data_IF_485727975063
#
_entry.id   IF_485727975063
#
_cell.length_a   1.000
_cell.length_b   1.000
_cell.length_c   1.000
_cell.angle_alpha   90.00
_cell.angle_beta   90.00
_cell.angle_gamma   90.00
#
_symmetry.space_group_name_H-M   'P 1'
#
loop_
_entity.id
_entity.type
_entity.pdbx_description
1 polymer ?
#
# COMPACT_ATOMS: atom_id res chain seq x y z
N UNK A 1 -13.36 4.02 -18.55
CA UNK A 1 -14.00 5.04 -19.58
C UNK A 1 -13.61 4.37 -21.06
N UNK A 2 -14.97 3.84 -21.54
CA UNK A 2 -14.55 3.03 -22.99
C UNK A 2 -14.50 3.99 -23.94
N UNK A 3 -13.36 3.17 -25.06
CA UNK A 3 -13.07 3.94 -25.99
C UNK A 3 -14.47 4.54 -26.78
N UNK A 4 -14.97 5.44 -26.78
CA UNK A 4 -15.83 6.16 -27.52
C UNK A 4 -17.17 6.70 -26.85
N UNK A 5 -17.14 6.98 -25.52
CA UNK A 5 -17.86 8.14 -24.86
C UNK A 5 -17.53 9.34 -24.65
N UNK A 6 -17.76 10.27 -25.77
CA UNK A 6 -17.33 11.32 -25.19
C UNK A 6 -18.23 12.61 -24.72
N UNK A 7 -19.08 11.66 -23.92
CA UNK A 7 -20.64 12.68 -23.62
C UNK A 7 -19.78 13.33 -22.23
N UNK A 8 -20.21 14.93 -22.13
CA UNK A 8 -19.74 15.91 -21.32
C UNK A 8 -19.63 15.40 -19.90
N UNK A 9 -20.54 14.40 -19.76
CA UNK A 9 -21.05 14.52 -18.31
C UNK A 9 -19.87 13.74 -17.47
N UNK A 10 -19.18 13.02 -18.14
CA UNK A 10 -17.80 12.30 -17.13
C UNK A 10 -17.48 13.03 -16.45
N UNK A 11 -16.90 14.03 -16.67
CA UNK A 11 -16.41 15.44 -16.11
C UNK A 11 -16.85 15.96 -14.97
N UNK A 12 -18.50 16.01 -14.96
CA UNK A 12 -19.42 16.18 -13.61
C UNK A 12 -19.60 15.46 -12.78
N UNK A 13 -19.44 13.69 -13.67
CA UNK A 13 -19.79 12.85 -12.61
C UNK A 13 -18.88 12.45 -11.74
N UNK A 14 -17.16 12.98 -12.53
CA UNK A 14 -16.28 12.55 -11.64
C UNK A 14 -16.24 13.71 -10.28
N UNK A 15 -16.28 14.67 -10.68
CA UNK A 15 -16.64 15.91 -9.61
C UNK A 15 -17.35 15.95 -8.31
N UNK A 16 -18.82 14.91 -8.67
CA UNK A 16 -19.71 15.03 -8.22
C UNK A 16 -19.30 13.79 -7.05
N UNK A 17 -18.38 12.85 -7.85
CA UNK A 17 -18.44 11.81 -6.99
C UNK A 17 -16.89 12.37 -6.07
N UNK A 18 -16.08 12.98 -6.67
CA UNK A 18 -15.23 14.12 -5.36
C UNK A 18 -16.18 14.47 -4.19
N UNK A 19 -17.28 15.05 -4.88
CA UNK A 19 -17.44 15.69 -3.47
C UNK A 19 -18.38 15.11 -2.45
N UNK A 20 -18.95 13.80 -2.91
CA UNK A 20 -19.79 12.99 -2.43
C UNK A 20 -18.45 11.96 -1.14
N UNK A 21 -17.15 11.68 -2.15
CA UNK A 21 -16.48 11.22 -1.40
C UNK A 21 -15.27 12.06 -0.10
N UNK A 22 -15.79 13.26 -0.23
CA UNK A 22 -15.36 14.37 0.34
C UNK A 22 -16.04 14.60 1.42
N UNK A 23 -17.46 14.64 1.37
CA UNK A 23 -18.54 14.35 2.52
C UNK A 23 -18.48 13.01 3.21
N UNK A 24 -18.32 11.97 2.61
CA UNK A 24 -18.05 10.52 3.56
C UNK A 24 -16.60 10.11 4.12
N UNK A 25 -15.46 11.67 3.63
CA UNK A 25 -14.12 11.42 4.58
C UNK A 25 -14.51 12.36 5.37
N UNK A 26 -15.52 13.59 5.30
CA UNK A 26 -15.46 14.12 6.73
C UNK A 26 -16.43 13.92 7.45
N UNK A 27 -17.75 12.58 7.49
CA UNK A 27 -18.15 12.13 7.96
C UNK A 27 -17.78 11.35 9.18
N UNK A 28 -16.09 10.54 8.35
CA UNK A 28 -15.52 9.63 9.05
C UNK A 28 -14.59 10.34 10.43
N UNK A 29 -14.70 11.96 10.27
CA UNK A 29 -13.92 12.55 11.14
C UNK A 29 -12.35 12.71 11.27
N UNK A 30 -11.65 13.29 11.90
CA UNK A 30 -10.09 13.21 11.86
C UNK A 30 -9.33 12.04 12.22
N UNK A 31 -9.75 11.35 13.28
CA UNK A 31 -9.56 9.88 13.89
C UNK A 31 -10.11 8.32 14.13
N UNK A 32 -10.42 8.76 12.38
CA UNK A 32 -11.31 7.00 12.30
C UNK A 32 -10.77 6.23 12.14
N UNK A 33 -9.54 5.64 13.06
CA UNK A 33 -8.96 4.83 13.18
C UNK A 33 -8.51 3.94 14.91
N UNK A 34 -9.47 5.57 15.73
CA UNK A 34 -9.44 5.22 17.09
C UNK A 34 -9.90 4.65 17.58
N UNK A 35 -10.92 4.50 17.04
CA UNK A 35 -11.97 3.08 17.74
C UNK A 35 -11.00 1.93 17.51
N UNK A 36 -10.27 0.89 16.92
CA UNK A 36 -9.92 0.26 16.54
C UNK A 36 -8.29 0.29 17.80
N UNK A 37 -7.60 1.51 17.97
CA UNK A 37 -6.61 1.76 18.44
C UNK A 37 -7.57 1.31 20.17
N UNK A 38 -8.53 2.05 20.35
CA UNK A 38 -9.08 2.27 21.46
C UNK A 38 -9.48 0.13 22.41
N UNK A 39 -9.76 -0.58 20.75
CA UNK A 39 -9.46 -1.60 21.07
C UNK A 39 -8.86 -2.37 21.35
N UNK A 40 -7.49 -2.08 20.84
CA UNK A 40 -6.46 -2.91 20.91
C UNK A 40 -5.42 -2.46 22.03
N UNK A 41 -5.98 -1.53 22.99
CA UNK A 41 -5.43 -0.98 24.10
C UNK A 41 -6.77 -1.70 25.01
N UNK A 42 -7.81 -2.65 24.67
CA UNK A 42 -8.87 -3.01 25.73
C UNK A 42 -9.29 -1.59 26.74
N UNK A 43 -9.87 -0.89 25.90
CA UNK A 43 -10.45 0.37 26.02
C UNK A 43 -11.94 0.67 25.40
N UNK A 44 -12.03 -0.33 24.59
CA UNK A 44 -13.21 -0.60 24.28
C UNK A 44 -14.73 0.55 24.72
N UNK A 45 -14.77 0.29 25.94
CA UNK A 45 -15.78 0.90 26.84
C UNK A 45 -15.94 2.73 26.29
N UNK A 46 -14.80 2.77 25.85
CA UNK A 46 -14.91 4.55 25.34
C UNK A 46 -14.97 4.54 24.00
N UNK A 47 -15.62 3.42 23.10
CA UNK A 47 -15.52 3.62 21.75
C UNK A 47 -16.98 4.45 21.77
N UNK A 48 -17.76 4.18 22.17
CA UNK A 48 -19.10 4.57 22.56
C UNK A 48 -19.46 6.25 22.77
N UNK A 49 -18.57 6.74 23.71
CA UNK A 49 -18.20 7.97 24.17
C UNK A 49 -17.64 8.79 23.02
N UNK A 50 -16.91 7.98 22.53
CA UNK A 50 -15.70 8.73 21.09
C UNK A 50 -16.92 8.98 19.89
N UNK A 51 -17.35 7.71 19.47
CA UNK A 51 -18.39 7.74 18.14
C UNK A 51 -19.56 9.59 18.47
N UNK A 52 -20.02 9.69 19.93
CA UNK A 52 -20.77 10.32 20.20
C UNK A 52 -20.09 11.61 20.28
N UNK A 53 -18.73 11.60 20.42
CA UNK A 53 -17.54 13.66 20.28
C UNK A 53 -17.66 13.58 18.79
N UNK A 54 -17.82 12.23 18.41
CA UNK A 54 -17.53 12.66 16.61
C UNK A 54 -18.53 13.21 16.28
N UNK A 55 -19.81 12.83 16.76
CA UNK A 55 -21.16 13.31 16.17
C UNK A 55 -21.32 14.96 16.93
N UNK A 56 -20.79 15.26 17.44
CA UNK A 56 -20.75 16.66 18.82
C UNK A 56 -19.66 17.53 17.87
N UNK A 57 -18.87 16.74 17.32
CA UNK A 57 -17.98 17.87 16.93
C UNK A 57 -16.35 18.01 18.32
N UNK A 58 -16.25 17.28 18.71
CA UNK A 58 -15.61 17.36 19.68
C UNK A 58 -14.63 15.82 19.72
N UNK A 59 -14.05 15.22 18.75
CA UNK A 59 -13.44 14.64 18.54
C UNK A 59 -12.04 14.76 19.28
N UNK A 60 -11.06 16.10 18.59
CA UNK A 60 -9.95 15.91 18.59
C UNK A 60 -9.90 16.68 20.11
N UNK A 61 -10.93 16.65 21.50
CA UNK A 61 -10.80 17.15 22.83
C UNK A 61 -10.72 15.78 23.12
N UNK A 62 -11.56 14.59 22.70
CA UNK A 62 -11.85 13.78 23.21
C UNK A 62 -10.53 12.72 23.18
N UNK A 63 -9.96 12.50 21.68
CA UNK A 63 -8.70 12.13 21.61
C UNK A 63 -7.82 12.47 22.60
N UNK A 64 -7.52 14.10 22.34
CA UNK A 64 -6.22 14.08 23.50
C UNK A 64 -6.59 14.08 24.90
N UNK A 65 -8.08 13.58 25.71
CA UNK A 65 -8.39 13.26 27.05
C UNK A 65 -7.59 12.07 27.12
N UNK A 66 -7.66 10.54 25.68
CA UNK A 66 -7.71 9.34 25.56
C UNK A 66 -6.06 9.75 26.28
N UNK A 67 -5.23 10.22 25.09
CA UNK A 67 -3.93 10.09 25.01
C UNK A 67 -3.36 10.36 25.93
N UNK A 68 -4.09 11.52 27.24
CA UNK A 68 -3.80 12.16 28.16
C UNK A 68 -3.83 11.27 29.24
N UNK A 69 -5.36 10.35 29.28
CA UNK A 69 -5.26 9.62 30.27
C UNK A 69 -4.20 7.95 30.14
N UNK A 70 -3.63 7.49 29.03
CA UNK A 70 -3.08 6.43 28.79
C UNK A 70 -1.53 6.90 29.44
N UNK A 71 -1.12 8.09 29.42
CA UNK A 71 -0.14 8.58 29.81
C UNK A 71 0.17 9.04 30.84
N UNK A 72 -1.05 9.34 31.64
CA UNK A 72 -0.91 9.39 33.13
C UNK A 72 -1.42 11.01 33.04
N UNK A 73 -1.57 11.56 32.31
CA UNK A 73 -1.73 13.42 32.75
C UNK A 73 -3.03 13.52 33.25
N UNK A 74 -3.80 12.93 32.59
CA UNK A 74 -5.64 13.30 33.04
C UNK A 74 -5.78 11.87 33.87
N UNK A 75 -6.92 12.11 35.02
CA UNK A 75 -7.28 10.76 35.74
C UNK A 75 -8.43 10.17 35.35
N UNK A 76 -9.09 11.36 34.42
CA UNK A 76 -10.74 10.58 33.36
C UNK A 76 -10.82 10.94 32.20
N UNK A 77 -11.48 10.35 31.00
CA UNK A 77 -11.81 10.68 30.03
C UNK A 77 -13.33 10.86 30.08
N UNK A 78 -13.52 12.07 29.30
CA UNK A 78 -15.17 12.37 29.31
C UNK A 78 -16.09 11.41 28.89
N UNK A 79 -17.37 11.32 29.18
CA UNK A 79 -18.29 10.84 29.14
C UNK A 79 -17.81 8.76 29.23
N UNK A 80 -16.91 8.94 29.47
CA UNK A 80 -16.04 7.28 29.94
C UNK A 80 -16.14 7.02 31.35
N UNK A 81 -17.07 5.71 31.63
CA UNK A 81 -16.69 5.58 33.23
C UNK A 81 -16.19 4.24 33.10
N UNK A 82 -14.94 4.23 33.64
CA UNK A 82 -14.14 2.97 33.88
C UNK A 82 -14.27 2.47 34.90
N UNK A 83 -14.34 1.25 35.06
CA UNK A 83 -14.03 0.04 36.32
C UNK A 83 -12.65 0.29 36.53
N UNK A 84 -12.11 0.15 37.88
CA UNK A 84 -10.59 0.16 38.51
C UNK A 84 -10.02 -1.15 37.43
N UNK A 85 -10.99 -2.46 37.46
CA UNK A 85 -10.42 -3.31 36.42
C UNK A 85 -9.85 -3.26 35.03
N UNK A 86 -11.16 -2.47 34.13
CA UNK A 86 -10.58 -2.09 33.21
C UNK A 86 -9.60 -1.21 33.07
N UNK A 87 -9.42 0.14 33.90
CA UNK A 87 -8.67 1.13 33.77
C UNK A 87 -7.12 0.65 33.92
N UNK A 88 -6.88 -0.61 34.96
CA UNK A 88 -5.87 -1.35 35.36
C UNK A 88 -5.39 -2.15 34.24
N UNK A 89 -6.45 -2.81 33.29
CA UNK A 89 -6.17 -3.54 31.92
C UNK A 89 -5.91 -2.67 31.36
N UNK A 90 -6.38 -1.85 30.67
CA UNK A 90 -6.03 -0.25 29.65
C UNK A 90 -4.49 -0.23 29.91
N UNK A 91 -4.40 0.47 30.69
CA UNK A 91 -2.77 0.72 31.49
C UNK A 91 -1.49 -0.44 31.48
N UNK A 92 -2.24 -1.32 31.65
CA UNK A 92 -1.37 -2.64 31.83
C UNK A 92 -0.81 -2.82 30.21
N UNK A 93 -1.30 -2.81 29.23
CA UNK A 93 -1.57 -3.06 27.78
C UNK A 93 -0.87 -1.54 27.30
N UNK A 94 -1.07 -0.12 28.00
CA UNK A 94 -0.20 0.41 26.82
C UNK A 94 1.27 0.67 28.16
N UNK A 95 1.41 0.06 29.34
CA UNK A 95 2.76 0.32 29.64
C UNK A 95 3.63 -0.91 28.76
N UNK A 96 3.11 -2.18 28.36
CA UNK A 96 3.54 -2.96 27.46
C UNK A 96 4.00 -3.19 26.06
N UNK A 97 3.32 -1.98 26.09
CA UNK A 97 3.83 -1.27 24.09
C UNK A 97 5.59 -0.69 24.60
N UNK A 98 6.33 -0.54 23.29
CA UNK A 98 7.43 0.00 23.64
C UNK A 98 7.20 1.31 23.14
N UNK A 99 8.13 2.19 23.70
CA UNK A 99 8.05 4.01 23.05
C UNK A 99 7.47 4.63 21.76
N UNK A 100 8.09 3.16 20.60
CA UNK A 100 7.45 3.31 19.42
C UNK A 100 5.94 2.66 18.60
N UNK A 101 6.28 1.72 19.30
CA UNK A 101 4.14 1.42 19.27
C UNK A 101 3.63 2.45 20.00
N UNK A 102 3.86 2.92 21.08
CA UNK A 102 2.96 4.24 21.69
C UNK A 102 3.00 5.39 20.55
N UNK A 103 4.15 5.62 20.20
CA UNK A 103 3.97 6.91 19.22
C UNK A 103 3.01 6.84 17.84
N UNK A 104 3.45 5.44 17.77
CA UNK A 104 2.70 5.05 16.25
C UNK A 104 1.06 4.86 16.64
N UNK A 105 0.87 4.34 17.92
CA UNK A 105 -0.41 4.30 18.55
C UNK A 105 -1.52 5.55 18.85
N UNK A 106 -0.36 6.68 18.96
CA UNK A 106 -1.03 7.55 19.28
C UNK A 106 -1.21 8.86 18.02
N UNK A 107 -0.35 8.47 17.10
CA UNK A 107 0.02 9.69 16.31
C UNK A 107 -0.25 9.76 14.60
N UNK A 108 -0.11 8.17 14.46
CA UNK A 108 -0.41 7.81 13.06
C UNK A 108 -1.71 7.26 13.08
N UNK A 109 -1.70 5.91 13.96
CA UNK A 109 -2.91 4.74 13.46
C UNK A 109 -4.13 5.16 13.65
N UNK A 110 -4.50 6.12 14.68
CA UNK A 110 -5.72 6.92 15.37
C UNK A 110 -6.32 7.97 13.68
N UNK A 111 -5.64 8.35 13.01
CA UNK A 111 -5.93 8.88 11.48
C UNK A 111 -5.95 7.72 10.76
N UNK A 112 -5.38 6.81 10.70
CA UNK A 112 -6.03 5.93 9.17
C UNK A 112 -7.17 5.12 9.63
N UNK A 113 -8.10 5.01 8.76
CA UNK A 113 -8.76 4.05 8.48
C UNK A 113 -8.18 2.11 8.14
N UNK A 114 -7.84 1.81 9.10
CA UNK A 114 -7.35 0.45 8.91
C UNK A 114 -8.33 -0.44 9.90
N UNK A 115 -8.28 -1.35 9.56
CA UNK A 115 -9.05 -2.95 10.37
C UNK A 115 -8.37 -3.02 11.57
N UNK A 116 -8.81 -3.54 12.09
CA UNK A 116 -8.14 -4.00 13.88
C UNK A 116 -6.67 -5.15 13.44
N UNK A 117 -7.15 -5.74 12.52
CA UNK A 117 -6.05 -7.07 11.96
C UNK A 117 -5.07 -6.50 11.36
N UNK A 118 -5.21 -5.52 10.54
CA UNK A 118 -3.89 -4.82 9.85
C UNK A 118 -3.10 -4.22 10.43
N UNK A 119 -3.90 -3.42 11.74
CA UNK A 119 -2.85 -2.50 12.93
C UNK A 119 -2.22 -3.55 13.63
N UNK A 120 -2.89 -4.72 13.85
CA UNK A 120 -1.57 -5.90 14.99
C UNK A 120 -0.78 -6.30 14.36
N UNK A 121 -1.06 -6.91 12.63
CA UNK A 121 0.20 -7.19 11.72
C UNK A 121 1.26 -6.02 11.26
N UNK A 122 0.91 -4.52 11.59
CA UNK A 122 1.92 -3.40 11.55
C UNK A 122 2.70 -3.35 12.72
N UNK A 123 2.37 -3.57 13.98
CA UNK A 123 2.15 -3.56 15.39
C UNK A 123 3.33 -4.79 15.69
N UNK A 124 3.59 -5.97 14.69
CA UNK A 124 4.28 -7.53 15.01
C UNK A 124 5.08 -7.23 14.78
N UNK A 125 5.95 -7.62 15.88
CA UNK A 125 7.37 -7.91 15.09
C UNK A 125 7.68 -8.69 14.03
N UNK A 126 6.41 -9.63 13.58
CA UNK A 126 6.75 -10.02 12.00
C UNK A 126 6.08 -9.72 11.03
N UNK A 127 6.20 -8.17 11.56
CA UNK A 127 5.28 -7.22 10.19
C UNK A 127 6.29 -7.59 8.62
N UNK A 128 7.85 -8.02 8.75
CA UNK A 128 8.26 -8.52 7.67
C UNK A 128 7.34 -9.53 6.82
N UNK A 129 7.07 -10.49 7.28
CA UNK A 129 5.84 -11.54 6.74
C UNK A 129 5.20 -10.86 5.56
N UNK A 130 4.42 -9.34 5.93
CA UNK A 130 3.78 -8.55 5.59
C UNK A 130 4.33 -7.93 4.01
N UNK A 131 5.42 -7.84 4.19
CA UNK A 131 6.60 -7.38 3.19
C UNK A 131 6.45 -5.91 3.90
N UNK A 132 6.40 -5.93 5.23
CA UNK A 132 6.46 -4.47 5.66
C UNK A 132 7.94 -4.50 6.49
N UNK A 133 8.90 -4.04 5.72
CA UNK A 133 10.33 -4.08 6.12
C UNK A 133 10.73 -2.71 6.79
N UNK A 134 9.63 -2.11 6.80
CA UNK A 134 9.85 -0.40 7.44
C UNK A 134 10.01 -0.60 9.42
N UNK A 135 11.00 -0.09 9.94
CA UNK A 135 10.60 0.06 11.40
C UNK A 135 9.53 0.90 11.61
N UNK A 136 8.99 1.02 12.82
CA UNK A 136 8.12 1.33 13.53
C UNK A 136 8.05 2.84 13.62
N UNK A 137 9.26 3.59 13.90
CA UNK A 137 9.60 4.77 13.88
C UNK A 137 9.73 5.41 12.36
N UNK A 138 10.15 4.93 11.08
CA UNK A 138 9.74 4.65 9.92
C UNK A 138 8.73 5.11 9.36
N UNK A 139 7.35 4.25 9.75
CA UNK A 139 6.07 4.63 9.84
C UNK A 139 5.42 5.80 10.49
N UNK A 140 6.20 6.32 11.80
CA UNK A 140 5.87 7.54 11.78
C UNK A 140 6.46 8.70 11.17
N UNK A 141 7.30 8.70 10.78
CA UNK A 141 8.26 9.34 10.39
C UNK A 141 7.15 9.47 8.66
N UNK A 142 7.02 8.16 7.97
CA UNK A 142 6.43 8.13 6.29
C UNK A 142 5.17 7.13 6.84
N UNK A 143 3.95 7.83 7.25
CA UNK A 143 2.75 6.79 6.73
C UNK A 143 2.90 5.85 5.72
N UNK A 144 3.16 6.51 4.63
CA UNK A 144 3.06 6.05 3.31
C UNK A 144 3.62 4.70 2.84
N UNK A 145 4.43 4.40 3.54
CA UNK A 145 5.30 3.28 3.49
C UNK A 145 4.66 2.20 3.83
N UNK A 146 3.13 2.59 4.50
CA UNK A 146 2.20 1.39 4.97
C UNK A 146 1.50 0.97 3.23
N UNK A 147 1.33 2.32 2.69
CA UNK A 147 0.66 1.87 1.37
C UNK A 147 1.61 1.35 0.15
N UNK A 148 3.13 1.58 0.44
CA UNK A 148 4.14 1.13 -0.69
C UNK A 148 4.49 -0.34 -0.44
N UNK A 149 4.20 -0.80 0.88
CA UNK A 149 4.93 -2.01 1.10
C UNK A 149 3.93 -3.26 1.87
N UNK A 150 2.68 -2.52 2.21
CA UNK A 150 1.95 -3.80 3.23
C UNK A 150 1.31 -3.89 2.23
N UNK A 151 1.54 -5.89 2.21
CA UNK A 151 0.92 -6.56 1.52
C UNK A 151 0.13 -7.67 2.84
N UNK A 152 -1.15 -8.31 3.21
CA UNK A 152 -1.68 -9.18 4.15
C UNK A 152 -1.44 -10.30 3.34
N UNK A 153 -2.63 -11.46 4.17
CA UNK A 153 -2.44 -12.92 3.43
C UNK A 153 -2.92 -13.06 1.96
N UNK A 154 -3.70 -12.18 1.59
CA UNK A 154 -4.14 -11.92 0.16
C UNK A 154 -3.57 -10.99 -0.52
N UNK A 155 -3.22 -10.89 -1.81
CA UNK A 155 -2.62 -10.09 -2.60
C UNK A 155 -3.49 -9.42 -3.09
N UNK A 156 -4.89 -8.96 -2.39
CA UNK A 156 -5.97 -7.59 -2.46
C UNK A 156 -6.06 -7.25 -0.84
N UNK A 157 -5.09 -8.08 -0.11
CA UNK A 157 -5.15 -7.36 1.46
C UNK A 157 -3.94 -6.17 1.66
N UNK A 158 -4.27 -5.23 1.16
CA UNK A 158 -3.08 -3.81 0.98
C UNK A 158 -3.86 -2.96 1.40
N UNK A 159 -2.83 -1.71 2.15
CA UNK A 159 -3.63 -0.82 2.42
C UNK A 159 -3.31 0.51 1.02
N UNK A 160 -4.84 0.86 1.06
CA UNK A 160 -4.55 1.83 -0.74
C UNK A 160 -4.09 3.42 -0.32
N UNK A 161 -3.41 3.75 -0.74
CA UNK A 161 -2.49 5.12 -0.51
C UNK A 161 -3.50 6.45 -0.55
N UNK A 162 -4.82 6.23 -1.02
CA UNK A 162 -6.13 7.25 -0.57
C UNK A 162 -6.58 6.71 1.10
N UNK A 163 -6.47 5.75 1.63
CA UNK A 163 -6.56 6.07 3.02
C UNK A 163 -5.62 6.44 3.80
N UNK A 164 -3.82 6.42 3.69
CA UNK A 164 -2.95 6.75 4.47
C UNK A 164 -2.95 8.62 3.77
N UNK A 165 -3.24 8.54 2.63
CA UNK A 165 -2.91 10.36 2.17
C UNK A 165 -4.38 11.26 2.46
N UNK A 166 -5.58 10.06 2.82
CA UNK A 166 -6.70 11.02 3.89
C UNK A 166 -6.14 11.37 5.18
N UNK A 167 -5.71 10.01 6.18
CA UNK A 167 -4.93 10.19 7.75
C UNK A 167 -4.25 11.75 7.40
N UNK A 168 -3.20 11.58 6.48
CA UNK A 168 -2.04 12.65 6.18
C UNK A 168 -2.63 14.39 6.09
N UNK A 169 -3.56 14.24 5.13
CA UNK A 169 -4.55 15.06 4.48
C UNK A 169 -5.46 15.44 5.19
N UNK A 170 -6.12 15.60 6.32
CA UNK A 170 -7.32 15.46 6.36
C UNK A 170 -8.17 16.96 6.04
N UNK A 171 -9.56 16.78 6.16
CA UNK A 171 -10.46 18.10 5.56
C UNK A 171 -9.88 18.99 6.42
N UNK A 172 -10.28 20.23 5.64
CA UNK A 172 -9.35 21.48 7.05
C UNK A 172 -10.66 21.60 7.70
N UNK A 173 -12.05 21.53 7.66
CA UNK A 173 -13.26 21.70 8.05
C UNK A 173 -13.07 20.39 9.86
N UNK A 174 -12.23 19.67 9.64
CA UNK A 174 -11.94 18.97 11.04
C UNK A 174 -11.10 19.66 11.61
N UNK A 175 -10.34 20.75 11.58
CA UNK A 175 -9.63 21.47 12.36
C UNK A 175 -8.44 20.03 12.36
N UNK A 176 -7.89 19.83 11.78
CA UNK A 176 -6.73 18.81 12.03
C UNK A 176 -5.44 19.34 11.30
N UNK A 177 -4.55 19.01 11.90
CA UNK A 177 -3.41 19.80 10.64
C UNK A 177 -2.56 18.40 10.02
N UNK A 178 -2.13 19.04 8.90
CA UNK A 178 -1.26 17.85 7.72
C UNK A 178 -0.54 17.55 8.18
N UNK A 179 0.12 16.24 8.10
CA UNK A 179 1.33 15.54 8.65
C UNK A 179 2.72 16.21 7.60
N UNK A 180 2.27 16.36 6.65
CA UNK A 180 3.35 16.66 5.90
C UNK A 180 3.20 17.95 5.06
N UNK A 181 4.03 18.18 3.88
CA UNK A 181 3.52 19.40 2.53
C UNK A 181 3.16 18.74 1.75
N UNK A 182 2.09 19.95 1.34
CA UNK A 182 1.31 18.71 -0.15
C UNK A 182 2.22 18.20 -1.02
N UNK A 183 3.51 18.92 -1.58
CA UNK A 183 4.45 18.22 -2.45
C UNK A 183 5.46 17.82 -1.88
N UNK A 184 5.53 17.33 -0.77
CA UNK A 184 6.57 16.31 0.05
C UNK A 184 7.21 14.76 -0.70
N UNK A 185 7.85 14.97 -0.98
CA UNK A 185 8.57 13.28 -1.75
C UNK A 185 8.41 12.14 -1.08
N UNK A 186 7.63 12.15 0.11
CA UNK A 186 7.36 10.33 1.04
C UNK A 186 5.73 10.42 0.01
N UNK A 187 5.10 11.54 -0.38
CA UNK A 187 4.06 11.64 -1.19
C UNK A 187 3.86 11.51 -2.79
N UNK A 188 5.16 11.89 -3.14
CA UNK A 188 5.16 11.30 -4.69
C UNK A 188 5.63 10.10 -5.07
N UNK A 189 6.52 9.46 -3.91
CA UNK A 189 6.98 8.00 -4.05
C UNK A 189 6.07 7.23 -3.87
N UNK A 190 5.06 7.72 -2.95
CA UNK A 190 3.86 6.41 -2.86
C UNK A 190 2.57 7.04 -3.96
N UNK A 191 2.58 7.67 -4.50
CA UNK A 191 1.93 7.81 -5.53
C UNK A 191 2.59 7.20 -6.96
N UNK A 192 3.83 7.42 -7.33
CA UNK A 192 4.43 6.64 -7.84
C UNK A 192 4.35 5.04 -8.07
N UNK A 193 4.99 4.34 -6.61
CA UNK A 193 4.73 3.07 -6.32
C UNK A 193 3.50 2.68 -6.38
N UNK A 194 2.46 3.76 -6.31
CA UNK A 194 1.18 3.15 -6.06
C UNK A 194 0.86 2.95 -8.10
N UNK A 195 1.01 3.90 -8.76
CA UNK A 195 0.51 3.85 -10.06
C UNK A 195 1.41 2.87 -11.08
N UNK A 196 2.74 2.47 -10.64
CA UNK A 196 3.59 0.95 -10.76
C UNK A 196 3.17 -0.10 -10.86
N UNK A 197 2.56 -0.19 -9.30
CA UNK A 197 1.56 -1.36 -8.81
C UNK A 197 0.85 -1.78 -9.79
N UNK A 198 0.05 -1.10 -10.34
CA UNK A 198 -0.99 -0.91 -10.82
C UNK A 198 -0.66 -1.08 -12.64
N UNK A 199 0.16 -1.50 -12.92
CA UNK A 199 0.67 -1.70 -14.45
C UNK A 199 0.82 -2.48 -14.69
N UNK A 200 0.22 -3.22 -15.72
CA UNK A 200 -0.49 -4.27 -15.89
C UNK A 200 0.24 -5.01 -17.68
N UNK A 201 1.14 -3.89 -18.33
CA UNK A 201 1.17 -4.26 -19.70
C UNK A 201 2.95 -4.16 -19.75
N UNK A 202 3.70 -3.34 -18.47
CA UNK A 202 4.79 -2.99 -18.51
C UNK A 202 5.25 -3.26 -17.14
N UNK A 203 6.47 -3.47 -17.00
CA UNK A 203 7.16 -3.83 -15.67
C UNK A 203 7.68 -1.66 -15.09
N UNK A 204 7.42 -1.55 -16.04
CA UNK A 204 7.89 -0.11 -15.74
C UNK A 204 7.06 1.42 -16.69
N UNK A 205 7.36 2.13 -16.64
CA UNK A 205 6.95 3.79 -16.97
C UNK A 205 8.40 4.76 -17.06
N UNK A 206 8.26 5.00 -18.51
CA UNK A 206 9.12 6.22 -18.65
C UNK A 206 8.62 7.10 -17.72
N UNK A 207 9.52 8.42 -16.72
CA UNK A 207 9.34 9.23 -15.75
C UNK A 207 8.41 10.07 -16.01
N UNK A 208 8.18 10.54 -17.85
CA UNK A 208 7.43 11.73 -17.97
C UNK A 208 5.82 11.07 -18.14
N UNK A 209 5.91 10.04 -18.78
CA UNK A 209 4.74 9.22 -18.38
C UNK A 209 4.09 9.02 -16.85
N UNK A 210 4.63 8.66 -16.01
CA UNK A 210 4.44 8.13 -14.95
C UNK A 210 4.21 9.19 -14.36
N UNK A 211 4.70 10.46 -14.07
CA UNK A 211 4.56 11.74 -13.74
C UNK A 211 3.35 12.89 -14.19
N UNK A 212 3.25 12.42 -15.71
CA UNK A 212 1.62 12.91 -16.10
C UNK A 212 0.77 12.16 -15.29
N UNK A 213 0.72 10.79 -15.08
CA UNK A 213 -0.56 10.09 -14.19
C UNK A 213 -0.83 9.78 -13.16
N UNK A 214 0.40 10.15 -11.86
CA UNK A 214 0.61 10.82 -11.00
C UNK A 214 -0.29 12.29 -10.67
N UNK A 215 0.11 13.57 -11.49
CA UNK A 215 -0.34 14.66 -11.41
C UNK A 215 -1.90 14.85 -11.90
N UNK A 216 -2.18 13.53 -13.07
CA UNK A 216 -3.96 13.64 -13.48
C UNK A 216 -4.45 13.20 -11.96
N UNK A 217 -3.93 12.35 -11.18
CA UNK A 217 -4.58 11.24 -10.61
C UNK A 217 -4.83 13.19 -8.95
N UNK A 218 -3.87 13.23 -8.97
CA UNK A 218 -3.92 14.61 -7.52
C UNK A 218 -4.82 15.75 -8.22
N UNK A 219 -4.62 15.65 -9.51
CA UNK A 219 -6.02 17.12 -9.95
C UNK A 219 -7.46 16.62 -9.93
N UNK A 220 -7.59 15.47 -9.46
CA UNK A 220 -8.74 14.64 -9.45
C UNK A 220 -9.27 15.24 -8.07
N UNK A 221 -8.31 15.49 -6.91
CA UNK A 221 -8.20 15.10 -5.82
C UNK A 221 -9.08 16.57 -5.36
N UNK A 222 -9.63 16.84 -3.93
CA UNK A 222 -10.22 17.94 -3.64
C UNK A 222 -8.95 18.95 -3.13
N UNK A 223 -9.64 20.22 -3.56
CA UNK A 223 -8.59 21.26 -3.38
C UNK A 223 -7.29 21.29 -2.49
N UNK A 224 -7.99 21.21 -1.26
CA UNK A 224 -6.98 21.28 -0.43
C UNK A 224 -5.28 20.05 -0.81
N UNK A 225 -5.65 19.23 -1.55
CA UNK A 225 -4.70 17.74 -1.54
C UNK A 225 -4.56 18.26 -2.44
N UNK A 226 -5.03 19.44 -3.85
CA UNK A 226 -4.15 19.37 -5.20
C UNK A 226 -2.50 19.68 -5.08
N UNK A 227 -1.89 19.27 -5.74
CA UNK A 227 -0.17 19.41 -6.26
C UNK A 227 -0.21 19.15 -7.43
N UNK A 228 0.84 19.73 -8.22
CA UNK A 228 1.53 19.40 -9.68
C UNK A 228 2.93 19.45 -9.20
N UNK A 229 3.35 18.09 -9.07
CA UNK A 229 5.38 17.95 -9.30
C UNK A 229 5.08 18.02 -10.48
N UNK A 230 6.87 18.46 -10.78
CA UNK A 230 7.43 18.78 -12.21
C UNK A 230 8.30 17.71 -12.04
N UNK A 231 9.08 17.20 -13.22
CA UNK A 231 10.54 16.00 -13.25
C UNK A 231 11.36 16.36 -12.06
N UNK A 232 11.77 17.89 -11.67
CA UNK A 232 12.56 18.26 -11.08
C UNK A 232 12.67 17.72 -9.62
N UNK A 233 11.22 17.27 -9.40
CA UNK A 233 11.36 16.54 -7.83
C UNK A 233 12.02 15.53 -8.12
N UNK A 234 11.62 14.45 -9.04
CA UNK A 234 12.38 13.29 -9.54
C UNK A 234 14.08 13.20 -9.31
N UNK A 235 14.72 14.41 -9.78
CA UNK A 235 15.64 14.77 -9.54
C UNK A 235 16.34 15.50 -8.10
N UNK A 236 15.60 16.22 -7.76
CA UNK A 236 16.01 16.72 -6.13
C UNK A 236 15.67 15.59 -5.48
N UNK A 237 14.81 14.55 -4.98
CA UNK A 237 14.48 13.84 -4.15
C UNK A 237 14.73 12.57 -4.50
N UNK A 238 15.52 12.54 -5.49
CA UNK A 238 16.20 10.97 -6.63
C UNK A 238 16.46 9.82 -5.29
N UNK A 239 17.57 9.97 -4.37
CA UNK A 239 17.83 9.08 -3.28
C UNK A 239 16.76 8.51 -2.05
N UNK A 240 15.45 9.30 -1.95
CA UNK A 240 14.88 8.85 -1.30
C UNK A 240 13.53 8.50 -2.33
N UNK A 241 13.61 8.76 -3.59
CA UNK A 241 12.89 7.36 -4.47
C UNK A 241 13.40 6.24 -4.83
N UNK A 242 14.48 6.61 -4.96
CA UNK A 242 15.20 5.27 -5.45
C UNK A 242 15.05 4.17 -4.19
N UNK A 243 14.68 4.80 -2.65
CA UNK A 243 14.20 3.43 -1.82
C UNK A 243 13.47 2.73 -2.18
N UNK A 244 12.48 2.94 -2.87
CA UNK A 244 10.90 2.27 -3.65
C UNK A 244 11.79 1.84 -5.03
N UNK A 245 11.90 2.62 -6.13
CA UNK A 245 11.86 2.53 -7.08
C UNK A 245 13.43 2.18 -7.58
N UNK A 246 13.65 1.98 -9.19
CA UNK A 246 15.45 1.54 -9.89
C UNK A 246 14.79 2.51 -10.95
N UNK A 247 15.70 3.73 -11.12
CA UNK A 247 15.44 4.37 -12.44
C UNK A 247 16.80 4.29 -13.68
N UNK A 248 16.68 3.87 -14.81
CA UNK A 248 17.61 3.36 -15.91
C UNK A 248 17.06 4.74 -16.99
N UNK A 249 18.08 5.10 -17.11
CA UNK A 249 18.20 6.03 -18.37
C UNK A 249 18.67 5.15 -19.72
N UNK A 250 17.47 5.14 -20.67
CA UNK A 250 18.11 4.66 -22.02
C UNK A 250 18.00 5.66 -23.06
N UNK A 251 18.87 5.59 -23.53
CA UNK A 251 19.07 6.67 -24.68
C UNK A 251 18.75 8.42 -24.30
N UNK A 252 17.78 9.00 -24.47
CA UNK A 252 17.43 10.42 -24.18
C UNK A 252 16.30 9.97 -23.26
N UNK A 253 15.85 8.96 -22.98
CA UNK A 253 14.47 8.93 -21.88
C UNK A 253 15.21 7.55 -20.69
N UNK A 254 14.10 8.42 -19.53
CA UNK A 254 14.55 7.25 -18.32
C UNK A 254 13.31 6.91 -18.00
N UNK A 255 13.21 5.92 -17.23
CA UNK A 255 12.45 4.72 -17.04
C UNK A 255 12.37 4.55 -15.52
N UNK A 256 10.80 4.55 -14.80
CA UNK A 256 11.20 3.91 -13.74
C UNK A 256 10.36 2.54 -13.43
N UNK A 257 10.96 1.45 -12.38
CA UNK A 257 10.82 0.53 -11.89
C UNK A 257 10.15 0.64 -10.52
N UNK A 258 9.13 -0.58 -10.28
CA UNK A 258 9.28 -0.74 -8.78
C UNK A 258 10.62 -1.84 -8.64
N UNK A 259 11.78 -0.84 -7.68
CA UNK A 259 12.43 -1.71 -6.80
C UNK A 259 12.24 -3.31 -7.18
N UNK A 260 11.50 -4.43 -6.40
CA UNK A 260 11.31 -5.15 -6.17
C UNK A 260 11.00 -6.41 -7.63
N UNK A 261 10.51 -5.58 -8.19
CA UNK A 261 10.08 -6.22 -9.64
C UNK A 261 11.67 -5.79 -10.61
N UNK A 262 12.09 -5.31 -10.37
CA UNK A 262 13.33 -4.91 -11.29
C UNK A 262 13.78 -5.66 -10.92
N UNK A 263 14.12 -5.99 -9.49
CA UNK A 263 15.33 -7.11 -8.66
C UNK A 263 14.93 -8.80 -9.25
N UNK A 264 13.60 -9.02 -9.61
CA UNK A 264 12.99 -9.94 -9.57
C UNK A 264 13.59 -10.09 -11.04
N UNK A 265 13.50 -9.58 -11.97
CA UNK A 265 13.81 -9.43 -13.08
C UNK A 265 15.52 -9.92 -13.62
N UNK A 266 16.12 -9.37 -12.57
CA UNK A 266 17.38 -9.25 -12.35
C UNK A 266 18.26 -10.69 -12.11
N UNK A 267 17.12 -10.89 -11.33
CA UNK A 267 17.57 -12.89 -10.81
C UNK A 267 17.20 -13.24 -11.71
N UNK A 268 15.92 -13.26 -12.72
CA UNK A 268 15.66 -14.47 -13.75
C UNK A 268 16.73 -13.83 -14.37
N UNK A 269 16.90 -12.95 -15.04
CA UNK A 269 18.00 -12.89 -15.76
C UNK A 269 19.43 -13.78 -15.46
N UNK A 270 19.75 -13.42 -14.50
CA UNK A 270 20.84 -14.59 -13.84
C UNK A 270 20.73 -15.73 -13.88
N UNK A 271 19.59 -15.54 -13.56
CA UNK A 271 19.26 -17.66 -14.00
C UNK A 271 18.93 -18.29 -15.23
N UNK A 272 18.62 -17.15 -16.06
CA UNK A 272 18.75 -18.22 -17.74
C UNK A 272 19.96 -17.88 -18.05
N UNK A 273 20.96 -16.97 -17.95
CA UNK A 273 22.15 -16.63 -18.20
C UNK A 273 22.81 -17.80 -17.48
N UNK A 274 23.02 -18.48 -16.35
CA UNK A 274 23.36 -19.36 -15.83
C UNK A 274 22.85 -20.76 -16.68
N UNK A 275 21.99 -20.54 -17.00
CA UNK A 275 21.29 -21.65 -17.47
C UNK A 275 21.84 -21.78 -19.04
N UNK A 276 21.97 -21.08 -19.59
CA UNK A 276 22.53 -20.86 -21.53
C UNK A 276 24.05 -21.18 -21.14
N UNK A 277 24.68 -20.80 -20.20
CA UNK A 277 25.73 -21.08 -20.10
C UNK A 277 26.23 -22.54 -19.88
N UNK A 278 25.48 -23.46 -19.38
CA UNK A 278 25.83 -24.99 -19.26
C UNK A 278 26.08 -25.60 -20.23
N UNK A 279 26.65 -26.02 -20.59
CA UNK A 279 27.37 -27.14 -21.78
C UNK A 279 26.39 -28.29 -21.78
N UNK A 280 25.67 -28.69 -23.22
CA UNK A 280 24.91 -29.71 -23.31
C UNK A 280 24.50 -30.61 -22.24
N UNK A 281 23.43 -30.88 -21.40
CA UNK A 281 23.12 -32.24 -20.67
C UNK A 281 22.83 -33.23 -21.12
N UNK A 282 24.23 -33.70 -20.81
CA UNK A 282 24.08 -35.10 -21.25
C UNK A 282 23.18 -35.68 -20.14
N UNK A 283 21.97 -36.23 -20.59
CA UNK A 283 21.38 -36.87 -19.97
C UNK A 283 21.82 -38.62 -19.31
N UNK A 284 21.86 -39.29 -18.38
CA UNK A 284 22.15 -40.74 -18.12
C UNK A 284 21.64 -41.96 -19.19
N UNK A 285 20.93 -41.57 -19.46
CA UNK A 285 20.05 -42.11 -20.68
C UNK A 285 18.98 -41.08 -21.70
N UNK A 286 19.30 -41.30 -22.37
CA UNK A 286 18.88 -40.26 -23.91
C UNK A 286 17.66 -39.99 -23.89
N UNK A 287 17.02 -38.89 -23.91
CA UNK A 287 15.47 -38.81 -23.99
C UNK A 287 15.22 -38.42 -25.68
N UNK A 288 14.15 -39.68 -26.08
CA UNK A 288 14.08 -39.57 -27.34
C UNK A 288 12.55 -39.03 -28.03
N UNK A 289 12.58 -38.86 -28.98
CA UNK A 289 11.10 -38.16 -28.70
C UNK A 289 10.21 -38.55 -28.61
N UNK A 290 10.51 -40.16 -28.68
CA UNK A 290 9.05 -40.73 -28.47
C UNK A 290 8.62 -40.89 -26.48
N UNK A 291 9.61 -40.46 -25.90
CA UNK A 291 9.24 -39.51 -24.73
C UNK A 291 8.76 -38.88 -24.20
N UNK A 292 9.36 -37.71 -25.06
CA UNK A 292 8.70 -36.24 -25.26
C UNK A 292 7.54 -36.29 -25.56
N UNK A 293 6.84 -36.89 -26.77
CA UNK A 293 5.39 -37.76 -27.19
C UNK A 293 4.96 -38.06 -26.41
N UNK A 294 4.88 -39.18 -25.82
CA UNK A 294 4.59 -39.60 -24.12
C UNK A 294 4.25 -38.66 -23.35
N UNK A 295 4.98 -37.88 -22.84
CA UNK A 295 4.75 -37.18 -21.86
C UNK A 295 3.60 -35.78 -22.57
N UNK A 296 3.95 -35.84 -23.24
CA UNK A 296 3.38 -34.55 -23.59
C UNK A 296 1.86 -34.33 -24.19
N UNK A 297 1.26 -35.65 -25.36
CA UNK A 297 0.54 -36.44 -25.42
C UNK A 297 -0.36 -37.33 -24.71
N UNK A 298 0.55 -37.65 -23.15
CA UNK A 298 -0.26 -39.06 -22.41
C UNK A 298 -1.93 -38.19 -22.27
N UNK A 299 -3.18 -38.28 -22.05
CA UNK A 299 -4.11 -38.16 -22.21
C UNK A 299 -4.61 -37.96 -20.59
N UNK A 300 -3.47 -38.38 -19.35
CA UNK A 300 -3.67 -38.03 -18.24
C UNK A 300 -3.36 -37.15 -17.68
N UNK A 301 -2.46 -36.20 -18.61
CA UNK A 301 -1.44 -34.97 -18.46
C UNK A 301 -2.93 -33.91 -18.13
N UNK A 302 -2.96 -32.84 -17.85
CA UNK A 302 -3.60 -31.52 -17.46
C UNK A 302 -3.24 -30.31 -18.27
N UNK A 303 -1.67 -30.81 -19.05
CA UNK A 303 -1.34 -29.87 -20.21
C UNK A 303 -1.67 -30.13 -21.32
N UNK A 304 -2.04 -31.28 -21.34
CA UNK A 304 -2.16 -32.25 -22.73
C UNK A 304 -3.45 -31.74 -22.91
N UNK A 305 -4.49 -31.92 -22.19
CA UNK A 305 -5.67 -31.38 -22.68
C UNK A 305 -5.77 -30.22 -23.00
N UNK A 306 -5.20 -29.25 -22.70
CA UNK A 306 -5.28 -27.92 -23.58
C UNK A 306 -4.81 -27.52 -24.37
N UNK A 307 -3.10 -28.14 -24.75
CA UNK A 307 -2.93 -27.59 -25.84
C UNK A 307 -2.17 -28.60 -26.57
N UNK A 308 -2.94 -29.90 -26.67
CA UNK A 308 -2.51 -31.08 -27.60
C UNK A 308 -1.80 -31.06 -28.89
N UNK A 309 -2.66 -29.80 -29.67
CA UNK A 309 -2.58 -29.83 -31.26
C UNK A 309 -1.41 -28.38 -31.54
N UNK A 310 -1.07 -27.71 -30.54
CA UNK A 310 0.23 -27.12 -30.53
C UNK A 310 1.36 -27.87 -29.95
N UNK A 311 1.66 -28.70 -29.27
CA UNK A 311 2.33 -29.71 -28.72
C UNK A 311 2.46 -31.07 -30.35
N UNK A 312 1.68 -31.63 -30.70
CA UNK A 312 1.61 -32.07 -31.90
C UNK A 312 2.77 -31.45 -32.87
N UNK A 313 2.42 -30.14 -33.22
CA UNK A 313 2.86 -29.10 -34.25
C UNK A 313 4.13 -28.80 -33.76
N UNK A 314 4.55 -28.74 -32.60
CA UNK A 314 5.99 -28.61 -32.08
C UNK A 314 6.84 -29.69 -32.32
N UNK A 315 6.41 -30.96 -31.86
CA UNK A 315 7.52 -32.09 -32.19
C UNK A 315 7.21 -32.30 -33.47
N UNK A 316 6.62 -32.25 -34.57
CA UNK A 316 6.82 -32.43 -35.80
C UNK A 316 7.47 -32.00 -36.41
N UNK A 317 7.81 -29.87 -35.93
CA UNK A 317 8.24 -28.74 -36.82
C UNK A 317 9.96 -29.23 -36.09
N UNK A 318 9.99 -30.77 -35.44
CA UNK A 318 11.50 -30.93 -35.20
C UNK A 318 12.50 -29.88 -33.77
N UNK A 319 11.76 -28.66 -33.43
CA UNK A 319 12.17 -28.26 -32.71
C UNK A 319 11.34 -28.55 -31.30
N UNK A 320 11.47 -29.35 -30.23
CA UNK A 320 12.18 -29.76 -29.13
C UNK A 320 12.62 -28.21 -28.85
N UNK A 321 12.72 -27.23 -28.86
CA UNK A 321 13.45 -26.35 -27.83
C UNK A 321 12.96 -26.26 -26.28
N UNK A 322 13.91 -27.14 -25.53
CA UNK A 322 14.38 -27.09 -23.68
C UNK A 322 14.18 -25.65 -23.81
#
# INVERSE_FOLDING_TARGET
>A
RDKGDTSENWTVRLEWLNSVLAELWKGRGLYPGMARVMDLLELSVAVAPFRAAVGAGKEKEFYLAVTGWLNGKTTTIPGVTLTAADAAKARRQWKLRTADERRLLSNILPRLDLPKDQMERILSDKRGENCLDAGLMDIVDNPYVLAEQFIGDDPDDIIPFSRIDHGVFPSPNLGGEFLHDKDDWRRLRAMCVDRLRYETKHTFLSCGQLLQDVNRRLGLLPEWKRVQFKETYLEVDRENLEKAMVFRKESEREYAYLRRVHEAEREIEGRLRKLAGYADITFKSPVTEKHWRDLLLDSSSSLAAKNRAEYEKAIEAQGVVC
#
